data_IF_551165477715
#
_entry.id   IF_551165477715
#
_cell.length_a   1.000
_cell.length_b   1.000
_cell.length_c   1.000
_cell.angle_alpha   90.00
_cell.angle_beta   90.00
_cell.angle_gamma   90.00
#
_symmetry.space_group_name_H-M   'P 1'
#
loop_
_entity.id
_entity.type
_entity.pdbx_description
1 polymer ?
#
# COMPACT_ATOMS: atom_id res chain seq x y z
N UNK A 1 18.67 2.66 -8.18
CA UNK A 1 17.14 1.86 -8.23
C UNK A 1 16.39 2.52 -7.10
N UNK A 2 15.38 2.51 -7.02
CA UNK A 2 14.99 3.19 -5.62
C UNK A 2 14.01 1.90 -5.18
N UNK A 3 14.52 1.87 -3.29
CA UNK A 3 13.68 0.89 -2.68
C UNK A 3 12.03 1.30 -2.62
N UNK A 4 11.44 1.33 -3.57
CA UNK A 4 10.15 1.48 -3.49
C UNK A 4 9.11 1.09 -2.17
N UNK A 5 9.43 -0.24 -1.73
CA UNK A 5 9.06 -0.28 -0.51
C UNK A 5 9.26 0.63 0.86
N UNK A 6 10.55 0.69 0.79
CA UNK A 6 10.63 1.32 2.04
C UNK A 6 10.44 3.38 1.62
N UNK A 7 9.86 3.41 0.42
CA UNK A 7 9.92 4.90 -0.05
C UNK A 7 8.39 5.22 0.31
N UNK A 8 7.03 3.77 -0.09
CA UNK A 8 5.81 4.23 0.61
C UNK A 8 5.52 3.79 2.04
N UNK A 9 6.78 3.23 2.50
CA UNK A 9 6.60 3.01 3.94
C UNK A 9 6.96 4.16 4.62
N UNK A 10 8.05 4.88 4.29
CA UNK A 10 8.05 6.13 4.78
C UNK A 10 7.12 7.29 4.80
N UNK A 11 5.90 7.20 3.55
CA UNK A 11 5.23 8.02 3.23
C UNK A 11 4.17 7.97 4.40
N UNK A 12 3.43 6.69 4.54
CA UNK A 12 2.90 6.20 5.37
C UNK A 12 2.79 6.27 6.65
N UNK A 13 4.18 6.09 7.60
CA UNK A 13 4.19 6.07 8.99
C UNK A 13 4.75 7.55 9.34
N UNK A 14 4.81 8.62 8.28
CA UNK A 14 4.94 10.44 8.75
C UNK A 14 3.07 10.70 8.69
N UNK A 15 2.35 10.25 8.32
CA UNK A 15 0.83 10.28 8.22
C UNK A 15 -0.21 10.40 9.90
N UNK A 16 -0.20 10.89 10.61
CA UNK A 16 -0.94 11.64 11.57
C UNK A 16 -2.32 10.40 11.97
N UNK A 17 -2.91 10.86 10.81
CA UNK A 17 -4.17 10.92 10.34
C UNK A 17 -4.23 9.31 10.17
N UNK A 18 -3.38 8.38 9.80
CA UNK A 18 -3.27 7.07 9.31
C UNK A 18 -2.85 6.22 10.87
N UNK A 19 -1.48 6.96 11.20
CA UNK A 19 -0.79 5.87 12.05
C UNK A 19 -1.97 6.21 14.05
N UNK A 20 -2.81 6.93 13.88
CA UNK A 20 -4.01 6.99 14.87
C UNK A 20 -4.87 5.40 14.72
N UNK A 21 -5.00 5.03 13.16
CA UNK A 21 -5.81 3.94 13.16
C UNK A 21 -5.03 2.99 13.19
N UNK A 22 -3.64 3.23 12.55
CA UNK A 22 -2.47 1.98 12.17
C UNK A 22 -1.76 1.94 12.88
N UNK A 23 -1.32 0.82 13.25
CA UNK A 23 0.06 0.78 14.35
C UNK A 23 0.75 0.64 13.34
N UNK A 24 1.91 1.28 13.51
CA UNK A 24 3.49 0.98 12.03
C UNK A 24 3.88 -0.77 12.46
N UNK A 25 3.76 -0.37 13.49
CA UNK A 25 4.06 -2.43 13.45
C UNK A 25 3.20 -3.35 12.86
N UNK A 26 2.17 -3.12 12.37
CA UNK A 26 1.36 -3.50 11.77
C UNK A 26 1.10 -3.61 10.18
N UNK A 27 2.53 -2.73 9.41
CA UNK A 27 3.01 -2.63 8.58
C UNK A 27 3.63 -3.40 8.15
N UNK A 28 3.46 -4.15 7.07
CA UNK A 28 4.91 -5.55 6.77
C UNK A 28 4.95 -5.04 5.14
N UNK A 29 6.75 -5.26 4.73
CA UNK A 29 6.83 -6.05 3.06
C UNK A 29 6.82 -7.40 2.85
N UNK A 30 5.83 -7.52 2.23
CA UNK A 30 5.57 -8.49 1.43
C UNK A 30 5.35 -10.13 2.11
N UNK A 31 5.05 -10.02 3.34
CA UNK A 31 5.12 -10.67 5.06
C UNK A 31 3.02 -10.50 4.89
N UNK A 32 2.34 -11.50 4.55
CA UNK A 32 0.59 -11.35 4.71
C UNK A 32 0.94 -12.47 5.61
N UNK A 33 -0.40 -12.35 6.88
CA UNK A 33 -1.03 -12.73 7.99
C UNK A 33 -1.35 -13.63 7.84
N UNK A 34 -1.44 -14.58 8.59
CA UNK A 34 -2.81 -15.82 8.79
C UNK A 34 -3.82 -14.97 9.52
N UNK A 35 -4.92 -15.05 8.98
CA UNK A 35 -6.48 -14.14 8.82
C UNK A 35 -6.60 -14.58 10.64
N UNK A 36 -6.29 -15.69 11.08
CA UNK A 36 -6.69 -15.91 12.54
C UNK A 36 -5.97 -15.23 13.44
N UNK A 37 -5.25 -14.73 12.83
CA UNK A 37 -3.83 -13.91 14.25
C UNK A 37 -4.22 -12.42 14.17
N UNK A 38 -4.80 -12.05 12.95
CA UNK A 38 -5.27 -10.68 13.16
C UNK A 38 -5.90 -10.27 13.93
N UNK A 39 -5.81 -9.29 15.01
CA UNK A 39 -6.45 -8.68 15.92
C UNK A 39 -6.76 -6.85 15.43
N UNK A 40 -6.04 -6.45 14.98
CA UNK A 40 -5.59 -4.77 14.68
C UNK A 40 -5.71 -4.46 13.16
N UNK A 41 -5.91 -3.76 12.78
CA UNK A 41 -5.84 -3.38 11.03
C UNK A 41 -4.33 -3.63 11.00
N UNK A 42 -4.37 -4.26 9.83
CA UNK A 42 -3.00 -4.61 9.37
C UNK A 42 -2.72 -4.40 8.09
N UNK A 43 -1.44 -3.95 7.63
CA UNK A 43 -1.45 -3.25 5.75
C UNK A 43 -0.11 -4.67 5.43
N UNK A 44 -0.31 -4.48 4.05
CA UNK A 44 1.05 -5.23 3.38
C UNK A 44 1.25 -4.62 2.16
N UNK A 45 2.70 -3.72 2.22
CA UNK A 45 2.69 -3.61 0.59
C UNK A 45 4.17 -4.74 0.14
N UNK A 46 3.60 -5.05 -1.20
CA UNK A 46 3.98 -6.17 -1.68
C UNK A 46 5.00 -5.41 -3.69
N UNK A 47 6.04 -5.69 -3.56
CA UNK A 47 6.77 -4.92 -4.21
C UNK A 47 6.87 -6.24 -5.41
N UNK A 48 5.74 -6.93 -5.52
CA UNK A 48 4.86 -8.14 -6.58
C UNK A 48 5.66 -8.15 -8.20
N UNK A 49 5.78 -7.00 -8.96
CA UNK A 49 6.64 -6.85 -9.74
C UNK A 49 7.57 -6.13 -10.11
N UNK A 50 8.65 -6.70 -10.76
CA UNK A 50 10.44 -5.48 -10.85
C UNK A 50 9.63 -4.24 -11.99
N UNK A 51 10.59 -3.23 -11.10
CA UNK A 51 10.40 -1.82 -11.98
C UNK A 51 11.15 -1.99 -13.31
N UNK A 52 10.33 -1.07 -13.96
CA UNK A 52 10.48 -1.61 -15.20
C UNK A 52 10.80 -0.14 -16.44
N UNK A 53 11.89 -0.01 -17.23
CA UNK A 53 12.38 1.13 -18.19
C UNK A 53 10.65 1.76 -18.66
N UNK A 54 10.75 3.07 -18.58
CA UNK A 54 9.30 3.68 -19.20
C UNK A 54 10.24 5.17 -20.40
N UNK A 55 10.86 5.42 -19.80
CA UNK A 55 11.68 6.52 -20.31
C UNK A 55 13.07 6.27 -20.81
N UNK A 56 13.34 6.43 -22.48
CA UNK A 56 14.37 6.74 -22.96
C UNK A 56 15.29 7.35 -23.49
N UNK A 57 16.51 7.75 -22.93
CA UNK A 57 17.10 9.63 -23.64
C UNK A 57 18.25 8.63 -24.23
N UNK A 58 18.80 8.86 -25.71
CA UNK A 58 20.02 8.54 -26.41
C UNK A 58 20.13 7.00 -25.94
N UNK A 59 19.37 6.24 -26.07
CA UNK A 59 19.59 4.45 -26.12
C UNK A 59 19.27 4.05 -23.93
N UNK A 60 19.64 5.01 -23.31
CA UNK A 60 19.85 5.03 -21.94
C UNK A 60 18.28 5.35 -21.50
N UNK A 61 17.78 4.32 -20.48
CA UNK A 61 16.79 4.89 -19.90
C UNK A 61 16.75 5.66 -18.75
N UNK A 62 15.69 6.72 -18.52
CA UNK A 62 16.17 7.69 -17.70
C UNK A 62 14.93 7.54 -16.83
N UNK A 63 14.10 6.56 -16.83
CA UNK A 63 13.26 6.63 -15.66
C UNK A 63 12.22 5.35 -15.97
N UNK A 64 11.91 4.70 -14.72
CA UNK A 64 11.43 3.75 -14.52
C UNK A 64 10.21 3.55 -14.03
N UNK A 65 8.86 2.74 -14.13
CA UNK A 65 7.49 2.41 -13.94
C UNK A 65 7.56 1.41 -12.37
N UNK A 66 7.11 2.16 -11.32
CA UNK A 66 7.30 0.77 -10.04
C UNK A 66 5.93 0.78 -9.79
N UNK A 67 5.56 -0.44 -9.96
CA UNK A 67 3.98 -1.12 -8.83
C UNK A 67 4.35 -1.67 -8.15
N UNK A 68 3.16 -1.47 -6.45
CA UNK A 68 3.31 -1.66 -5.54
C UNK A 68 1.67 -2.01 -5.63
N UNK A 69 1.73 -3.26 -5.19
CA UNK A 69 0.52 -3.80 -4.42
C UNK A 69 -0.25 -3.56 -2.29
N UNK A 70 -1.10 -2.98 -2.24
CA UNK A 70 -1.47 -2.38 -1.07
C UNK A 70 -2.26 -3.50 -0.65
N UNK A 71 -2.16 -4.35 0.49
CA UNK A 71 -3.18 -5.19 0.92
C UNK A 71 -3.49 -4.64 2.35
N UNK A 72 -5.14 -4.17 2.33
CA UNK A 72 -5.92 -3.58 3.79
C UNK A 72 -6.36 -4.80 4.90
N UNK A 73 -6.14 -5.01 5.35
CA UNK A 73 -6.68 -6.14 6.45
C UNK A 73 -7.61 -5.52 7.93
N UNK A 74 -8.46 -5.64 7.84
CA UNK A 74 -9.18 -4.70 9.53
C UNK A 74 -10.13 -5.41 9.50
N UNK A 75 -10.20 -6.42 11.03
CA UNK A 75 -11.13 -7.51 11.94
C UNK A 75 -12.27 -6.43 12.13
N UNK A 76 -12.95 -6.90 12.38
CA UNK A 76 -14.64 -6.33 13.05
C UNK A 76 -14.36 -6.17 14.61
N UNK A 77 -14.32 -4.78 14.96
CA UNK A 77 -14.08 -4.81 16.37
C UNK A 77 -15.64 -4.32 16.76
N UNK A 78 -15.90 -4.18 18.32
CA UNK A 78 -16.58 -3.87 18.89
C UNK A 78 -16.40 -2.14 19.24
N UNK A 79 -15.41 -1.62 18.86
CA UNK A 79 -15.07 -0.23 19.30
C UNK A 79 -15.07 0.65 17.99
N UNK A 80 -15.17 -0.69 16.60
CA UNK A 80 -15.45 0.65 15.45
C UNK A 80 -16.19 -0.60 14.24
N UNK A 81 -16.82 -0.04 13.44
CA UNK A 81 -17.08 -0.77 12.09
C UNK A 81 -15.91 -0.96 10.98
N UNK A 82 -16.02 -2.31 10.92
CA UNK A 82 -14.28 -3.09 10.17
C UNK A 82 -14.33 -2.43 8.62
N UNK A 83 -15.75 -2.50 7.96
CA UNK A 83 -16.20 -2.35 6.80
C UNK A 83 -15.22 -1.07 6.54
N UNK A 84 -15.77 0.13 7.48
CA UNK A 84 -15.95 1.45 6.96
C UNK A 84 -14.09 1.87 7.38
N UNK A 85 -13.94 1.07 8.14
CA UNK A 85 -12.27 1.47 8.97
C UNK A 85 -11.61 1.11 7.85
N UNK A 86 -11.84 0.01 7.23
CA UNK A 86 -10.14 -0.65 5.81
C UNK A 86 -10.88 0.48 4.81
N UNK A 87 -12.04 0.87 4.62
CA UNK A 87 -12.33 2.08 3.63
C UNK A 87 -11.55 3.36 3.90
N UNK A 88 -11.28 3.75 5.07
CA UNK A 88 -10.88 5.26 5.36
C UNK A 88 -9.09 4.67 5.30
N UNK A 89 -8.53 3.48 6.03
CA UNK A 89 -7.63 2.89 5.78
C UNK A 89 -6.96 3.15 4.52
N UNK A 90 -7.52 2.49 3.52
CA UNK A 90 -7.44 2.07 2.43
C UNK A 90 -7.12 3.60 1.39
N UNK A 91 -8.00 4.61 1.50
CA UNK A 91 -8.57 5.68 0.57
C UNK A 91 -7.27 6.40 1.17
N UNK A 92 -7.10 6.70 3.03
CA UNK A 92 -6.39 7.22 3.17
C UNK A 92 -4.69 7.41 2.65
N UNK A 93 -4.60 5.95 2.26
CA UNK A 93 -3.13 5.47 1.36
C UNK A 93 -3.22 6.36 0.60
N UNK A 94 -4.13 5.99 -0.49
CA UNK A 94 -4.06 6.20 -2.06
C UNK A 94 -4.27 7.94 -1.95
N UNK A 95 -3.82 8.81 -1.05
CA UNK A 95 -3.97 10.19 -1.01
C UNK A 95 -2.82 10.06 -0.75
N UNK A 96 -2.15 9.74 0.11
CA UNK A 96 -0.97 10.30 0.50
C UNK A 96 0.05 9.84 -0.35
N UNK A 97 0.03 8.66 -1.00
CA UNK A 97 0.53 8.13 -2.38
C UNK A 97 0.73 9.03 -4.19
N UNK A 98 -0.53 9.71 -3.85
CA UNK A 98 -0.93 10.38 -4.75
C UNK A 98 0.30 11.46 -4.50
N UNK A 99 -0.29 12.03 -3.24
CA UNK A 99 -0.18 13.55 -2.85
C UNK A 99 1.85 13.62 -2.94
N UNK A 100 2.20 12.65 -2.50
CA UNK A 100 3.86 12.52 -2.34
C UNK A 100 4.53 11.95 -3.10
N UNK A 101 4.03 10.97 -3.73
CA UNK A 101 4.80 10.24 -4.68
C UNK A 101 3.93 10.39 -6.37
N UNK A 102 2.92 10.78 -6.25
CA UNK A 102 2.65 10.51 -7.81
C UNK A 102 1.93 9.29 -8.08
N UNK A 103 1.86 8.41 -7.33
CA UNK A 103 1.62 7.25 -7.76
C UNK A 103 0.26 6.90 -7.54
N UNK A 104 -0.75 6.84 -8.87
CA UNK A 104 -1.51 6.22 -9.06
C UNK A 104 -2.17 4.73 -8.57
N UNK A 105 -3.49 4.74 -8.23
CA UNK A 105 -4.49 3.44 -8.30
C UNK A 105 -4.46 2.93 -9.93
N UNK A 106 -3.88 2.25 -10.45
CA UNK A 106 -4.08 1.55 -11.71
C UNK A 106 -5.24 0.44 -11.86
N UNK A 107 -5.61 -0.45 -10.27
CA UNK A 107 -6.28 -1.37 -10.22
C UNK A 107 -6.76 -1.37 -8.87
N UNK A 108 -7.92 -1.98 -8.95
CA UNK A 108 -8.85 -2.60 -7.61
C UNK A 108 -8.91 -3.60 -7.91
N UNK A 109 -8.60 -4.82 -6.94
CA UNK A 109 -8.59 -6.45 -7.12
C UNK A 109 -9.46 -6.62 -6.30
N UNK A 110 -10.17 -5.67 -5.69
CA UNK A 110 -11.69 -6.10 -4.86
C UNK A 110 -11.45 -5.82 -3.54
N UNK A 111 -12.82 -5.40 -2.89
CA UNK A 111 -12.82 -5.91 -1.44
C UNK A 111 -13.25 -7.12 -1.03
N UNK A 112 -12.89 -7.72 -0.05
CA UNK A 112 -13.40 -9.26 0.34
C UNK A 112 -13.54 -9.37 1.53
N UNK A 113 -14.41 -10.28 2.27
CA UNK A 113 -15.21 -10.19 3.33
C UNK A 113 -15.25 -12.09 3.70
N UNK A 114 -13.96 -11.92 4.75
CA UNK A 114 -14.36 -13.31 5.47
C UNK A 114 -15.03 -13.78 6.37
N UNK A 115 -15.53 -14.51 6.29
CA UNK A 115 -17.02 -14.41 7.03
C UNK A 115 -16.71 -15.16 8.52
N UNK A 116 -16.12 -16.38 8.20
CA UNK A 116 -15.41 -17.12 9.64
C UNK A 116 -14.87 -16.32 10.69
N UNK A 117 -13.48 -15.17 9.90
CA UNK A 117 -12.66 -14.57 10.96
C UNK A 117 -13.36 -13.10 11.17
N UNK A 118 -14.76 -12.69 10.37
CA UNK A 118 -15.20 -11.22 10.37
C UNK A 118 -13.87 -10.55 9.92
N UNK A 119 -13.09 -10.48 8.53
CA UNK A 119 -11.93 -9.99 8.57
C UNK A 119 -12.32 -9.07 7.03
N UNK A 120 -12.17 -8.03 7.04
CA UNK A 120 -12.42 -7.32 6.01
C UNK A 120 -11.22 -6.68 5.19
N UNK A 121 -10.35 -6.90 3.51
CA UNK A 121 -10.02 -6.88 3.01
C UNK A 121 -10.22 -5.95 2.02
N UNK A 122 -9.24 -5.24 1.53
CA UNK A 122 -9.02 -4.58 0.73
C UNK A 122 -7.92 -4.79 -0.46
N UNK A 123 -7.70 -4.76 -1.44
CA UNK A 123 -6.85 -4.69 -1.95
C UNK A 123 -6.04 -4.13 -3.80
N UNK A 124 -5.34 -3.51 -3.37
CA UNK A 124 -5.07 -1.83 -4.77
C UNK A 124 -3.61 -2.51 -4.93
N UNK A 125 -3.85 -1.74 -6.29
CA UNK A 125 -2.49 -1.58 -6.71
C UNK A 125 -2.16 0.06 -7.20
N UNK A 126 -0.63 0.02 -6.94
CA UNK A 126 -0.36 1.90 -7.51
C UNK A 126 1.05 2.03 -8.67
N UNK A 127 0.99 2.99 -9.49
CA UNK A 127 1.39 2.53 -9.79
C UNK A 127 2.55 4.28 -10.21
N UNK A 128 4.05 4.28 -10.38
CA UNK A 128 4.32 5.97 -10.64
C UNK A 128 5.67 5.30 -11.37
N UNK A 129 6.09 6.67 -11.81
CA UNK A 129 7.39 6.62 -12.56
C UNK A 129 8.37 7.47 -12.19
N UNK A 130 9.58 6.93 -11.80
CA UNK A 130 10.52 7.81 -10.79
C UNK A 130 11.66 7.63 -12.13
N UNK A 131 11.89 8.84 -12.11
CA UNK A 131 13.18 9.45 -13.05
C UNK A 131 14.74 9.23 -12.16
N UNK A 132 15.28 8.73 -12.46
CA UNK A 132 16.73 8.62 -12.32
C UNK A 132 17.54 9.82 -12.22
N UNK A 133 17.88 9.66 -10.24
CA UNK A 133 18.84 11.03 -10.49
C UNK A 133 20.16 10.91 -11.40
N UNK A 134 20.48 11.72 -11.63
CA UNK A 134 22.19 12.33 -12.45
C UNK A 134 23.32 12.27 -11.18
N UNK A 135 24.10 11.21 -11.91
CA UNK A 135 25.40 10.95 -11.13
C UNK A 135 26.56 12.43 -11.42
#
# INVERSE_FOLDING_TARGET
>A
MIDILNTVYNVLIKDEVLTEVLNIKNIKFNDYPDVKDISQPYVVIDDFDDPKPEVYYDGDRVAQSYIVQIDVFVKQSDDYNARLRRNEISQRISDLLWNHLKMGQVSNLGNEYDKQFALYRSTRRYEAIFYEEEK
#
